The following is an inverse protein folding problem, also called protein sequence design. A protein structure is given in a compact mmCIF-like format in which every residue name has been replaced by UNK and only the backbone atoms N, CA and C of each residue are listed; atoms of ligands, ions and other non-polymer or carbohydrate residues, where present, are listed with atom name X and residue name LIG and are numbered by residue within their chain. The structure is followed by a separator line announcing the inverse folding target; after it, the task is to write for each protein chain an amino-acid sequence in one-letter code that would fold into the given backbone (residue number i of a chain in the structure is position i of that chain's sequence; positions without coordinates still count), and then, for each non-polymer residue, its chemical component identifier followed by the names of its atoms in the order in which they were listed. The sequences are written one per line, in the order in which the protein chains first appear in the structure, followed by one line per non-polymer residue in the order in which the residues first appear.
data_IF_174092442389
#
_entry.id   IF_174092442389
#
_cell.length_a   1.000
_cell.length_b   1.000
_cell.length_c   1.000
_cell.angle_alpha   90.00
_cell.angle_beta   90.00
_cell.angle_gamma   90.00
#
_symmetry.space_group_name_H-M   'P 1'
#
loop_
_entity.id
_entity.type
_entity.pdbx_description
1 polymer ?
#
# COMPACT_ATOMS: atom_id res chain seq x y z
N UNK A 1 -3.07 -22.91 -3.02
CA UNK A 1 -1.69 -22.01 -3.12
C UNK A 1 -1.92 -22.37 -4.62
N UNK A 2 -1.88 -21.54 -5.51
CA UNK A 2 -2.45 -21.18 -6.75
C UNK A 2 -0.59 -21.30 -7.08
N UNK A 3 -0.27 -22.56 -8.23
CA UNK A 3 0.70 -22.33 -8.69
C UNK A 3 1.28 -21.35 -9.75
N UNK A 4 2.42 -20.46 -9.14
CA UNK A 4 1.93 -19.08 -9.16
C UNK A 4 2.61 -19.39 -11.59
N UNK A 5 2.86 -19.18 -11.95
CA UNK A 5 2.97 -19.31 -13.11
C UNK A 5 4.04 -18.35 -13.37
N UNK A 6 5.03 -18.50 -14.73
CA UNK A 6 6.09 -18.18 -14.92
C UNK A 6 6.40 -18.23 -16.31
N UNK A 7 5.16 -18.07 -17.14
CA UNK A 7 5.64 -18.02 -18.94
C UNK A 7 6.62 -17.32 -19.58
N UNK A 8 6.80 -16.68 -19.28
CA UNK A 8 8.04 -14.88 -18.95
C UNK A 8 9.39 -15.57 -18.97
N UNK A 9 9.25 -16.85 -18.06
CA UNK A 9 11.02 -17.22 -17.80
C UNK A 9 11.67 -16.30 -17.22
N UNK A 10 10.84 -14.97 -16.55
CA UNK A 10 11.56 -13.91 -15.75
C UNK A 10 11.79 -14.22 -14.19
N UNK A 11 11.21 -14.95 -13.66
CA UNK A 11 11.90 -15.18 -12.37
C UNK A 11 13.56 -15.80 -12.36
N UNK A 12 14.12 -15.04 -11.04
CA UNK A 12 15.83 -14.86 -11.02
C UNK A 12 15.94 -15.13 -10.12
N UNK A 13 17.34 -15.65 -9.55
CA UNK A 13 17.54 -15.24 -8.34
C UNK A 13 18.99 -14.50 -8.43
N UNK A 14 19.09 -13.50 -7.51
CA UNK A 14 20.31 -12.72 -7.58
C UNK A 14 21.09 -12.96 -6.19
N UNK A 15 21.99 -12.75 -5.98
CA UNK A 15 22.50 -12.66 -4.74
C UNK A 15 22.93 -11.46 -4.28
N UNK A 16 22.79 -11.34 -3.13
CA UNK A 16 22.77 -9.51 -2.05
C UNK A 16 23.84 -10.12 -1.18
N UNK A 17 24.30 -9.02 -0.18
CA UNK A 17 25.19 -8.97 0.89
C UNK A 17 24.64 -9.78 1.95
N UNK A 18 23.25 -9.94 1.83
CA UNK A 18 22.63 -10.71 2.70
C UNK A 18 21.65 -12.66 2.02
N UNK A 19 22.55 -12.28 1.29
CA UNK A 19 22.22 -13.92 0.97
C UNK A 19 21.19 -13.99 0.04
N UNK A 20 21.01 -14.73 -1.21
CA UNK A 20 20.00 -15.01 -2.68
C UNK A 20 18.62 -14.60 -2.32
N UNK A 21 18.25 -13.90 -3.43
CA UNK A 21 16.91 -13.41 -3.16
C UNK A 21 16.11 -14.07 -4.47
N UNK A 22 14.69 -14.45 -4.58
CA UNK A 22 14.64 -14.17 -5.79
C UNK A 22 13.67 -12.85 -6.06
N UNK A 23 13.59 -12.38 -7.29
CA UNK A 23 12.91 -11.47 -8.10
C UNK A 23 12.34 -11.99 -9.15
N UNK A 24 11.42 -10.84 -9.72
CA UNK A 24 10.85 -11.36 -11.31
C UNK A 24 11.12 -9.76 -11.99
N UNK A 25 11.97 -10.35 -12.87
CA UNK A 25 13.44 -9.49 -13.69
C UNK A 25 11.84 -8.86 -14.88
N UNK A 26 12.35 -7.34 -14.38
CA UNK A 26 11.68 -6.69 -15.62
C UNK A 26 12.42 -6.75 -16.84
N UNK A 27 13.77 -6.53 -17.06
CA UNK A 27 14.84 -6.95 -17.82
C UNK A 27 14.19 -7.93 -18.98
N UNK A 28 14.07 -9.58 -18.06
CA UNK A 28 14.11 -10.07 -19.04
C UNK A 28 12.27 -10.71 -18.77
N UNK A 29 11.95 -9.53 -18.58
CA UNK A 29 10.52 -9.45 -19.64
C UNK A 29 10.24 -8.40 -20.72
N UNK A 30 11.51 -7.73 -20.65
CA UNK A 30 11.67 -6.64 -21.64
C UNK A 30 12.45 -7.32 -22.90
N UNK A 31 13.42 -8.36 -22.85
CA UNK A 31 13.74 -9.74 -23.70
C UNK A 31 12.80 -10.24 -24.38
N UNK A 32 11.74 -10.86 -23.37
CA UNK A 32 10.99 -11.89 -24.15
C UNK A 32 10.23 -11.74 -24.47
N UNK A 33 9.42 -10.77 -24.18
CA UNK A 33 8.17 -9.88 -24.52
C UNK A 33 8.62 -8.81 -25.73
N UNK A 34 9.73 -8.39 -25.98
CA UNK A 34 10.16 -7.37 -27.24
C UNK A 34 10.30 -5.98 -26.89
N UNK A 35 10.06 -5.70 -25.83
CA UNK A 35 8.97 -4.46 -25.31
C UNK A 35 10.41 -3.56 -24.91
N UNK A 36 10.95 -2.19 -24.98
CA UNK A 36 11.58 -1.51 -24.43
C UNK A 36 10.87 -0.54 -23.03
N UNK A 37 10.83 -1.07 -21.79
CA UNK A 37 10.21 -1.00 -20.50
C UNK A 37 11.31 0.06 -20.46
N UNK A 38 12.73 1.03 -21.10
CA UNK A 38 13.13 2.15 -19.88
C UNK A 38 12.69 3.43 -20.19
N UNK A 39 11.81 3.21 -21.33
CA UNK A 39 10.82 4.32 -21.20
C UNK A 39 9.57 4.70 -20.32
N UNK A 40 8.79 3.23 -19.57
CA UNK A 40 7.67 3.38 -18.73
C UNK A 40 8.16 4.10 -17.30
N UNK A 41 6.87 5.03 -17.03
CA UNK A 41 7.33 5.87 -15.56
C UNK A 41 7.67 4.39 -15.01
N UNK A 42 8.29 4.69 -13.63
CA UNK A 42 8.85 3.90 -12.36
C UNK A 42 7.60 3.44 -11.64
N UNK A 43 6.46 4.28 -11.89
CA UNK A 43 5.36 3.67 -11.38
C UNK A 43 4.52 2.57 -12.03
N UNK A 44 4.50 2.68 -12.96
CA UNK A 44 3.81 1.57 -14.08
C UNK A 44 4.93 0.30 -13.79
N UNK A 45 6.35 0.33 -13.87
CA UNK A 45 7.21 -0.65 -13.30
C UNK A 45 7.30 -1.11 -11.93
N UNK A 46 6.52 -0.40 -11.39
CA UNK A 46 6.43 -1.22 -9.66
C UNK A 46 4.83 -1.89 -10.21
N UNK A 47 3.89 -1.29 -11.21
CA UNK A 47 2.64 -2.41 -10.91
C UNK A 47 3.26 -3.39 -12.26
N UNK A 48 3.58 -3.45 -13.35
CA UNK A 48 4.33 -4.43 -13.75
C UNK A 48 4.76 -5.57 -13.25
N UNK A 49 5.87 -5.39 -12.33
CA UNK A 49 6.83 -6.28 -11.36
C UNK A 49 5.46 -7.24 -10.47
N UNK A 50 4.79 -6.06 -10.12
CA UNK A 50 3.42 -6.71 -9.14
C UNK A 50 2.36 -8.35 -9.79
N UNK A 51 2.12 -7.61 -11.01
CA UNK A 51 1.44 -8.56 -11.96
C UNK A 51 2.18 -9.61 -12.49
N UNK A 52 3.85 -9.64 -12.79
CA UNK A 52 4.30 -10.69 -13.34
C UNK A 52 4.52 -11.60 -11.46
N UNK A 53 4.70 -10.84 -10.55
CA UNK A 53 4.90 -11.45 -9.47
C UNK A 53 3.53 -12.39 -8.65
N UNK A 54 2.41 -11.87 -9.17
CA UNK A 54 1.16 -12.46 -8.62
C UNK A 54 0.16 -13.28 -10.32
N UNK A 55 1.09 -13.66 -10.74
CA UNK A 55 0.54 -14.06 -12.72
C UNK A 55 -0.12 -15.48 -11.94
N UNK A 56 -1.51 -15.43 -12.27
CA UNK A 56 -2.41 -16.63 -11.84
C UNK A 56 -3.09 -17.20 -13.15
N UNK A 57 -2.70 -16.50 -13.93
CA UNK A 57 -3.60 -17.15 -15.28
C UNK A 57 -5.02 -17.13 -15.35
N UNK A 58 -6.01 -16.66 -14.24
CA UNK A 58 -7.35 -16.64 -13.88
C UNK A 58 -7.85 -15.04 -13.25
N UNK A 59 -7.29 -14.73 -12.54
CA UNK A 59 -7.21 -12.92 -11.96
C UNK A 59 -5.96 -11.76 -12.60
N UNK A 60 -5.42 -12.48 -12.70
CA UNK A 60 -4.36 -11.70 -13.09
C UNK A 60 -3.27 -12.40 -14.40
N UNK A 61 -3.54 -12.03 -15.96
CA UNK A 61 -2.96 -12.73 -16.68
C UNK A 61 -2.17 -12.56 -17.56
N UNK A 62 -1.75 -13.45 -18.72
CA UNK A 62 -0.42 -12.98 -19.60
C UNK A 62 -0.98 -11.89 -20.16
N UNK A 63 -2.02 -11.20 -20.63
CA UNK A 63 -2.39 -10.12 -21.58
C UNK A 63 -2.48 -9.51 -20.43
N UNK A 64 -2.59 -9.18 -19.00
CA UNK A 64 -3.01 -7.79 -18.36
C UNK A 64 -0.91 -7.48 -18.10
N UNK A 65 -0.20 -8.20 -17.86
CA UNK A 65 0.89 -8.27 -18.28
C UNK A 65 1.57 -7.28 -19.14
N UNK A 66 1.39 -8.15 -20.59
CA UNK A 66 1.77 -7.57 -21.80
C UNK A 66 0.99 -5.89 -22.01
N UNK A 67 -0.45 -5.72 -21.64
CA UNK A 67 -0.78 -4.52 -21.88
C UNK A 67 -0.21 -3.82 -21.04
N UNK A 68 0.51 -3.92 -19.74
CA UNK A 68 0.97 -2.38 -18.95
C UNK A 68 2.61 -2.88 -19.26
N UNK A 69 2.82 -3.75 -19.93
CA UNK A 69 4.35 -3.89 -20.21
C UNK A 69 4.41 -2.71 -21.64
N UNK A 70 3.21 -2.45 -22.74
CA UNK A 70 2.81 -1.79 -23.82
C UNK A 70 2.46 -0.13 -23.45
N UNK A 71 2.63 -0.24 -22.08
CA UNK A 71 1.58 1.25 -21.57
C UNK A 71 1.88 2.40 -22.95
N UNK A 72 1.42 2.91 -22.98
CA UNK A 72 0.92 4.59 -23.65
C UNK A 72 0.14 5.27 -22.80
N UNK A 73 0.96 6.81 -23.07
CA UNK A 73 0.97 7.77 -22.47
C UNK A 73 -1.33 8.39 -22.02
N UNK A 74 -1.90 7.46 -23.10
CA UNK A 74 -3.62 7.45 -23.42
C UNK A 74 -3.63 5.95 -23.53
N UNK A 75 -4.08 5.06 -22.16
CA UNK A 75 -4.26 3.94 -22.16
C UNK A 75 -6.12 3.98 -22.63
N UNK A 76 -6.07 2.27 -23.21
CA UNK A 76 -7.11 2.29 -23.88
C UNK A 76 -8.91 1.86 -22.74
N UNK A 77 -7.89 1.88 -21.53
CA UNK A 77 -9.26 2.16 -20.56
C UNK A 77 -9.24 0.67 -19.92
N UNK A 78 -8.28 -0.14 -20.33
CA UNK A 78 -8.16 -1.70 -19.56
C UNK A 78 -7.94 -1.85 -18.30
N UNK A 79 -8.94 -2.32 -17.46
CA UNK A 79 -8.56 -2.35 -16.25
C UNK A 79 -7.44 -3.93 -15.69
N UNK A 80 -7.06 -3.69 -14.60
CA UNK A 80 -5.65 -4.86 -14.17
C UNK A 80 -6.20 -4.59 -12.81
N UNK A 81 -5.70 -6.30 -12.61
CA UNK A 81 -5.70 -6.86 -11.04
C UNK A 81 -4.43 -6.10 -10.52
N UNK A 82 -4.39 -5.52 -9.43
CA UNK A 82 -3.30 -5.39 -8.73
C UNK A 82 -3.04 -5.36 -7.17
N UNK A 83 -2.17 -6.55 -6.72
CA UNK A 83 -2.17 -7.23 -5.33
C UNK A 83 -1.24 -6.05 -4.54
N UNK A 84 -1.52 -5.56 -3.88
CA UNK A 84 -0.80 -4.33 -2.86
C UNK A 84 0.01 -5.76 -2.09
N UNK A 85 1.12 -5.15 -1.65
CA UNK A 85 2.41 -6.08 -0.72
C UNK A 85 1.82 -6.28 0.84
N UNK A 86 0.88 -4.76 1.13
CA UNK A 86 0.14 -4.39 2.60
C UNK A 86 -1.01 -3.79 2.75
N UNK A 87 -1.20 -4.03 3.45
CA UNK A 87 -2.34 -3.03 3.87
C UNK A 87 -2.28 -2.03 5.53
N UNK A 88 -2.39 -0.58 5.40
CA UNK A 88 -2.52 0.55 6.36
C UNK A 88 -3.78 0.87 6.92
N UNK A 89 -3.95 1.16 8.06
CA UNK A 89 -5.54 1.44 8.64
C UNK A 89 -5.23 2.21 9.98
N UNK A 90 -6.05 2.96 9.86
CA UNK A 90 -6.24 3.91 10.99
C UNK A 90 -7.44 3.56 11.62
N UNK A 91 -7.54 4.41 13.34
CA UNK A 91 -8.64 3.47 14.11
C UNK A 91 -10.00 3.76 13.39
N UNK A 92 -10.19 4.74 12.79
CA UNK A 92 -11.54 5.38 12.47
C UNK A 92 -12.32 4.45 11.83
N UNK A 93 -11.52 3.87 10.76
CA UNK A 93 -11.65 3.22 9.58
C UNK A 93 -11.11 1.37 9.86
N UNK A 94 -10.24 1.32 10.56
CA UNK A 94 -9.96 0.05 11.14
C UNK A 94 -10.61 -0.91 11.97
N UNK A 95 -11.21 0.07 12.93
CA UNK A 95 -12.44 -0.57 13.89
C UNK A 95 -13.88 -1.37 13.11
N UNK A 96 -14.63 -0.56 11.97
CA UNK A 96 -15.08 -1.27 11.27
C UNK A 96 -15.07 -2.66 10.71
N UNK A 97 -13.38 -2.00 10.22
CA UNK A 97 -13.01 -3.07 8.97
C UNK A 97 -12.61 -4.85 10.10
N UNK A 98 -12.23 -4.66 11.41
CA UNK A 98 -12.23 -5.46 11.95
C UNK A 98 -13.19 -6.28 12.55
N UNK A 99 -14.68 -5.55 12.68
CA UNK A 99 -15.79 -5.74 12.86
C UNK A 99 -16.38 -7.12 11.44
N UNK A 100 -15.62 -6.41 10.35
CA UNK A 100 -16.46 -6.94 9.33
C UNK A 100 -15.51 -8.26 9.26
N UNK A 101 -14.45 -8.14 9.73
CA UNK A 101 -13.81 -9.85 9.96
C UNK A 101 -14.49 -10.54 10.46
N UNK A 102 -14.45 -10.06 11.88
CA UNK A 102 -15.23 -10.81 12.88
C UNK A 102 -16.63 -11.57 12.48
N UNK A 103 -17.40 -10.34 12.17
CA UNK A 103 -18.80 -10.87 11.08
C UNK A 103 -18.60 -11.79 10.29
N UNK A 104 -17.62 -12.17 9.27
CA UNK A 104 -17.21 -12.75 8.28
C UNK A 104 -16.78 -14.13 8.89
N UNK A 105 -16.25 -14.19 9.98
CA UNK A 105 -15.70 -15.51 10.69
C UNK A 105 -17.02 -16.28 11.26
N UNK A 106 -17.98 -15.20 11.38
CA UNK A 106 -19.23 -15.68 12.28
C UNK A 106 -20.10 -16.30 11.51
N UNK A 107 -20.11 -15.59 10.06
CA UNK A 107 -21.29 -15.81 9.10
C UNK A 107 -19.96 -17.59 8.55
N UNK A 108 -19.31 -17.55 7.81
CA UNK A 108 -18.61 -18.82 7.34
C UNK A 108 -19.17 -19.71 8.91
N UNK A 109 -18.75 -19.58 9.66
CA UNK A 109 -19.24 -20.61 11.04
C UNK A 109 -20.33 -21.07 10.81
N UNK A 110 -21.67 -20.33 10.77
CA UNK A 110 -22.79 -20.63 10.23
C UNK A 110 -23.05 -21.55 8.86
N UNK A 111 -22.43 -21.00 8.43
CA UNK A 111 -22.22 -21.82 6.56
C UNK A 111 -22.04 -23.51 6.77
N UNK A 112 -21.44 -23.80 8.16
CA UNK A 112 -20.57 -24.74 8.21
C UNK A 112 -19.03 -24.96 8.02
N UNK A 113 -18.52 -23.41 7.30
CA UNK A 113 -16.79 -24.30 7.29
C UNK A 113 -16.07 -23.06 8.18
N UNK A 114 -14.41 -23.03 8.20
CA UNK A 114 -14.00 -23.06 9.08
C UNK A 114 -13.79 -21.63 9.44
N UNK A 115 -13.78 -20.40 10.37
CA UNK A 115 -13.65 -19.08 10.47
C UNK A 115 -12.48 -18.48 10.25
N UNK A 116 -12.02 -19.13 10.92
CA UNK A 116 -10.18 -19.40 10.79
C UNK A 116 -9.61 -18.88 9.40
N UNK A 117 -10.59 -19.21 7.78
CA UNK A 117 -9.98 -18.84 6.72
C UNK A 117 -10.04 -17.51 6.40
N UNK A 118 -10.85 -16.86 7.20
CA UNK A 118 -10.62 -15.30 7.37
C UNK A 118 -9.90 -14.92 7.74
N UNK A 119 -8.54 -14.73 7.12
CA UNK A 119 -7.57 -14.37 8.00
C UNK A 119 -7.01 -12.82 6.95
N UNK A 120 -6.45 -12.21 7.23
CA UNK A 120 -5.15 -11.38 6.41
C UNK A 120 -4.12 -12.09 5.67
N UNK A 121 -4.05 -11.94 4.43
CA UNK A 121 -2.93 -12.60 3.64
C UNK A 121 -2.03 -11.71 3.72
N UNK A 122 -1.95 -10.55 3.34
CA UNK A 122 -1.22 -9.74 3.33
C UNK A 122 -1.29 -9.09 5.05
N UNK A 123 0.17 -8.36 5.01
CA UNK A 123 0.28 -7.68 6.56
C UNK A 123 -0.37 -6.49 6.82
N UNK A 124 -1.22 -5.74 8.02
CA UNK A 124 -2.02 -5.42 7.99
C UNK A 124 -1.49 -4.60 9.57
N UNK A 125 -1.56 -3.48 9.22
CA UNK A 125 -0.65 -2.41 10.42
C UNK A 125 -1.92 -1.81 10.72
N UNK A 126 -2.56 -1.82 11.89
CA UNK A 126 -3.65 -0.27 12.28
C UNK A 126 -2.73 0.53 13.40
N UNK A 127 -2.55 1.47 13.15
CA UNK A 127 -2.37 2.87 13.65
C UNK A 127 -3.61 3.30 14.53
N UNK A 128 -3.17 3.74 15.79
CA UNK A 128 -4.29 4.50 16.70
C UNK A 128 -4.06 6.06 16.73
N UNK A 129 -4.40 6.43 16.27
CA UNK A 129 -4.32 8.35 15.69
C UNK A 129 -5.10 8.98 15.69
N UNK A 130 -6.31 8.61 15.44
CA UNK A 130 -7.59 9.47 14.90
C UNK A 130 -8.06 9.82 16.54
N UNK A 131 -7.76 9.16 17.91
CA UNK A 131 -9.15 9.03 18.89
C UNK A 131 -8.16 10.39 19.94
N UNK A 132 -7.15 10.64 19.91
CA UNK A 132 -6.53 11.69 21.13
C UNK A 132 -7.06 13.55 20.18
N UNK A 133 -7.76 13.86 21.81
CA UNK A 133 -7.96 15.35 21.18
C UNK A 133 -7.46 16.17 22.54
N UNK A 134 -7.45 17.42 21.62
CA UNK A 134 -6.70 18.70 22.37
C UNK A 134 -7.44 18.75 23.69
N UNK A 135 -7.55 18.18 24.48
CA UNK A 135 -8.63 18.79 25.95
C UNK A 135 -7.78 19.56 26.48
N UNK A 136 -6.69 20.14 26.84
CA UNK A 136 -5.11 20.45 27.61
C UNK A 136 -4.19 21.16 26.58
N UNK A 137 -3.77 21.86 26.43
CA UNK A 137 -2.50 22.44 25.81
C UNK A 137 -1.99 23.89 26.64
N UNK A 138 -0.84 23.97 26.24
CA UNK A 138 0.44 24.81 26.49
C UNK A 138 1.07 24.66 28.15
N UNK A 139 0.90 23.32 28.83
CA UNK A 139 1.49 23.17 29.91
C UNK A 139 2.03 21.35 29.70
N UNK A 140 2.92 21.54 30.31
CA UNK A 140 3.50 20.09 30.55
C UNK A 140 2.80 18.91 31.06
N UNK A 141 1.71 19.02 31.73
CA UNK A 141 0.78 18.42 31.89
C UNK A 141 -0.32 17.93 30.76
N UNK A 142 -0.44 18.69 30.01
CA UNK A 142 -1.23 18.26 28.51
C UNK A 142 -1.30 16.98 28.28
N UNK A 143 -0.04 16.48 27.38
CA UNK A 143 0.63 15.47 27.69
C UNK A 143 -0.56 14.08 27.35
N UNK A 144 0.36 14.19 28.98
CA UNK A 144 -0.50 13.07 29.75
C UNK A 144 -1.72 13.25 30.07
N UNK A 145 -2.29 14.32 30.24
CA UNK A 145 -3.97 14.37 30.63
C UNK A 145 -4.72 14.27 29.42
N UNK A 146 -4.41 14.39 28.12
CA UNK A 146 -4.87 14.20 26.91
C UNK A 146 -4.95 12.63 26.60
N UNK A 147 -3.99 12.31 26.54
CA UNK A 147 -3.95 10.57 26.09
C UNK A 147 -4.62 10.05 27.52
N UNK A 148 -4.37 10.17 28.76
CA UNK A 148 -5.40 9.26 29.33
C UNK A 148 -7.22 9.70 29.46
N UNK A 149 -7.54 11.11 28.93
CA UNK A 149 -8.61 11.09 28.55
C UNK A 149 -9.29 10.51 26.94
N UNK A 150 -7.83 10.23 25.99
CA UNK A 150 -8.23 9.18 25.47
C UNK A 150 -8.56 7.96 25.46
N UNK A 151 -8.29 7.16 26.41
CA UNK A 151 -7.91 5.86 27.14
C UNK A 151 -9.24 6.07 27.64
N UNK A 152 -9.74 6.76 28.90
CA UNK A 152 -11.38 7.18 29.30
C UNK A 152 -12.18 6.58 28.44
N UNK A 153 -12.05 7.31 27.05
CA UNK A 153 -13.09 7.23 26.44
C UNK A 153 -13.45 6.52 25.40
N UNK A 154 -12.14 5.83 24.90
CA UNK A 154 -12.15 4.88 23.73
C UNK A 154 -11.73 3.57 24.30
N UNK A 155 -12.08 3.16 25.54
CA UNK A 155 -11.35 1.77 26.01
C UNK A 155 -11.91 1.00 25.49
N UNK A 156 -13.36 0.68 24.96
CA UNK A 156 -13.85 -0.63 24.06
C UNK A 156 -13.70 -0.43 22.66
N UNK A 157 -12.92 -0.10 21.93
CA UNK A 157 -12.45 -0.05 20.78
C UNK A 157 -11.54 -0.45 21.01
N UNK A 158 -10.63 0.16 21.80
CA UNK A 158 -9.14 -0.14 22.03
C UNK A 158 -9.23 -2.19 22.34
N UNK A 159 -9.95 -2.40 23.43
CA UNK A 159 -9.73 -3.67 23.68
C UNK A 159 -10.71 -4.49 22.95
N UNK A 160 -11.15 -4.04 21.55
CA UNK A 160 -11.65 -4.75 20.15
C UNK A 160 -10.56 -4.67 19.41
N UNK A 161 -9.17 -3.91 19.20
CA UNK A 161 -8.21 -3.60 18.17
C UNK A 161 -7.40 -4.96 19.09
N UNK A 162 -7.03 -4.69 20.56
CA UNK A 162 -6.21 -5.48 21.41
C UNK A 162 -6.74 -6.99 21.03
N UNK A 163 -7.93 -7.32 20.80
CA UNK A 163 -8.85 -8.86 20.48
C UNK A 163 -8.30 -8.96 19.14
N UNK A 164 -8.45 -8.00 18.20
CA UNK A 164 -8.08 -8.43 17.05
C UNK A 164 -6.74 -8.91 16.31
N UNK A 165 -5.49 -8.34 17.02
CA UNK A 165 -4.28 -8.08 17.34
C UNK A 165 -3.65 -9.63 17.56
N UNK A 166 -4.97 -10.15 18.15
CA UNK A 166 -4.63 -11.81 18.88
C UNK A 166 -4.78 -12.79 18.11
N UNK A 167 -6.29 -12.13 17.15
CA UNK A 167 -7.43 -13.07 16.90
C UNK A 167 -6.57 -13.18 15.14
N UNK A 168 -6.31 -12.42 14.87
CA UNK A 168 -6.18 -12.52 13.16
C UNK A 168 -4.24 -12.58 13.21
N UNK A 169 -4.12 -13.72 12.12
CA UNK A 169 -2.38 -14.02 11.94
C UNK A 169 -2.25 -12.49 11.21
N UNK A 170 -1.12 -12.16 10.93
CA UNK A 170 -0.19 -10.92 10.08
C UNK A 170 -1.16 -8.94 10.23
N UNK A 171 -1.65 -9.11 11.54
CA UNK A 171 -2.15 -8.00 11.57
C UNK A 171 -1.13 -7.60 13.25
N UNK A 172 -0.86 -6.10 12.93
CA UNK A 172 -0.35 -5.22 14.15
C UNK A 172 -1.01 -4.24 14.25
N UNK A 173 -1.40 -3.86 15.91
CA UNK A 173 -1.56 -2.78 16.27
C UNK A 173 -0.58 -1.75 16.78
N UNK A 174 -0.82 -0.87 16.25
CA UNK A 174 0.58 0.71 16.95
C UNK A 174 -0.27 1.28 17.74
N UNK A 175 -0.15 1.19 19.10
CA UNK A 175 -0.86 1.99 20.05
C UNK A 175 -0.71 3.57 20.08
N UNK A 176 -1.79 3.95 20.89
CA UNK A 176 -2.11 5.28 20.79
C UNK A 176 -0.55 6.18 21.46
N UNK A 177 -0.53 7.34 21.24
CA UNK A 177 0.57 8.26 21.60
C UNK A 177 1.80 7.84 20.70
N UNK A 178 1.93 7.13 20.10
CA UNK A 178 3.33 6.71 18.96
C UNK A 178 3.14 7.70 17.64
N UNK A 179 2.58 8.03 17.47
CA UNK A 179 2.61 9.06 16.14
C UNK A 179 1.33 9.07 15.53
N UNK A 180 1.55 9.82 14.22
CA UNK A 180 0.14 9.35 13.30
C UNK A 180 0.71 8.67 11.81
N UNK A 181 -0.47 7.64 11.52
CA UNK A 181 -0.61 7.09 10.26
C UNK A 181 0.62 6.88 9.83
N UNK A 182 0.95 7.85 8.78
CA UNK A 182 1.68 8.16 7.79
C UNK A 182 3.22 8.47 7.81
N UNK A 183 3.28 9.21 9.68
CA UNK A 183 4.79 9.19 9.18
C UNK A 183 4.79 8.07 10.20
N UNK A 184 4.44 7.22 10.88
CA UNK A 184 4.54 6.16 11.13
C UNK A 184 4.80 5.04 10.40
N UNK A 185 3.80 5.32 9.18
CA UNK A 185 4.30 4.53 8.14
C UNK A 185 5.93 4.71 7.25
N UNK A 186 5.78 5.75 6.82
CA UNK A 186 7.08 6.22 6.63
C UNK A 186 8.52 6.02 7.59
N UNK A 187 8.77 6.38 8.69
CA UNK A 187 9.55 6.26 9.73
C UNK A 187 9.93 4.92 10.29
N UNK A 188 8.51 3.54 10.30
CA UNK A 188 9.04 3.00 10.37
C UNK A 188 8.71 1.10 10.04
N UNK A 189 7.50 1.09 9.21
CA UNK A 189 6.62 0.39 8.78
C UNK A 189 7.14 0.11 7.50
N UNK A 190 7.12 1.59 6.41
CA UNK A 190 7.74 1.17 5.01
C UNK A 190 8.92 0.51 4.51
N UNK A 191 8.62 -0.74 4.05
CA UNK A 191 10.32 -1.59 3.74
C UNK A 191 10.58 -0.82 2.22
N UNK A 192 10.38 -0.21 1.40
CA UNK A 192 10.55 0.26 0.04
C UNK A 192 10.95 -1.00 -0.65
N UNK A 193 11.94 -2.05 -0.37
CA UNK A 193 11.39 -3.58 -0.78
C UNK A 193 11.40 -4.80 0.43
N UNK A 194 10.48 -5.50 0.04
CA UNK A 194 10.07 -6.12 1.19
C UNK A 194 11.24 -7.31 0.98
N UNK A 195 11.57 -8.23 1.99
CA UNK A 195 12.15 -9.35 1.52
C UNK A 195 11.44 -10.44 2.66
N UNK A 196 11.16 -11.26 1.86
CA UNK A 196 9.96 -12.43 2.66
C UNK A 196 10.54 -13.53 2.27
N UNK A 197 10.16 -14.80 3.71
CA UNK A 197 10.33 -16.14 3.07
C UNK A 197 8.66 -15.87 2.74
N UNK A 198 8.38 -16.87 1.59
CA UNK A 198 7.49 -17.44 1.15
C UNK A 198 8.05 -18.78 -0.25
N UNK A 199 7.09 -19.83 0.46
CA UNK A 199 6.97 -20.74 -0.37
C UNK A 199 8.58 -21.62 -0.31
N UNK A 200 9.12 -21.32 1.20
CA UNK A 200 10.52 -21.55 1.02
C UNK A 200 11.41 -20.92 0.81
N UNK A 201 11.23 -19.68 0.02
CA UNK A 201 12.55 -19.26 -0.69
C UNK A 201 12.17 -17.44 0.04
N UNK A 202 13.19 -16.96 0.26
CA UNK A 202 13.32 -15.63 -0.14
C UNK A 202 13.06 -14.90 -0.98
N UNK A 203 12.08 -13.89 -1.08
CA UNK A 203 11.54 -13.42 -2.36
C UNK A 203 12.22 -11.84 -1.75
N UNK A 204 12.48 -10.89 -2.80
CA UNK A 204 12.18 -9.49 -2.85
C UNK A 204 11.48 -8.52 -3.85
N UNK A 205 10.54 -7.97 -3.67
CA UNK A 205 9.82 -6.53 -4.34
C UNK A 205 9.59 -5.62 -3.74
N UNK A 206 9.16 -4.79 -4.82
CA UNK A 206 8.36 -3.14 -4.12
C UNK A 206 7.32 -2.93 -2.77
N UNK A 207 7.80 -2.15 -2.24
CA UNK A 207 6.95 -2.55 -1.34
C UNK A 207 5.58 -1.37 -1.54
N UNK A 208 4.68 -1.84 -1.69
CA UNK A 208 3.25 -1.12 -1.99
C UNK A 208 1.74 -1.81 -1.39
N UNK A 209 1.22 -0.35 -1.43
CA UNK A 209 -0.23 -0.99 0.03
C UNK A 209 -1.27 0.53 -0.80
N UNK A 210 -2.07 -0.38 0.27
CA UNK A 210 -3.76 0.59 0.33
C UNK A 210 -3.51 1.01 1.58
N UNK A 211 -4.49 2.07 1.77
CA UNK A 211 -4.49 2.41 3.24
C UNK A 211 -6.10 2.78 3.34
N UNK A 212 -6.48 2.79 3.85
CA UNK A 212 -7.85 3.29 4.89
C UNK A 212 -7.85 4.99 4.89
N UNK A 213 -7.03 5.21 4.39
CA UNK A 213 -6.65 7.35 4.65
C UNK A 213 -6.31 7.50 3.43
N UNK A 214 -6.70 8.87 3.14
CA UNK A 214 -6.58 9.08 1.43
C UNK A 214 -5.29 9.93 1.66
N UNK A 215 -4.61 10.65 2.85
CA UNK A 215 -3.10 10.65 2.83
C UNK A 215 -1.96 9.82 3.05
N UNK A 216 -2.07 8.09 2.67
CA UNK A 216 -1.95 6.84 2.53
C UNK A 216 -0.71 7.31 1.68
N UNK A 217 -0.96 8.39 0.45
CA UNK A 217 -0.61 8.84 -0.74
C UNK A 217 1.21 9.17 0.01
N UNK A 218 1.18 9.68 0.99
CA UNK A 218 1.99 10.48 1.82
C UNK A 218 3.84 9.37 1.34
N UNK A 219 3.43 8.02 1.73
CA UNK A 219 4.50 7.22 1.56
C UNK A 219 5.11 7.39 -0.18
N UNK A 220 4.33 7.63 -0.69
CA UNK A 220 4.42 7.80 -2.45
C UNK A 220 6.52 8.38 -2.41
N UNK A 221 6.24 9.74 -1.45
CA UNK A 221 7.51 10.36 -1.31
C UNK A 221 8.59 9.54 -0.79
N UNK A 222 8.69 8.64 -0.81
CA UNK A 222 9.68 7.19 -0.13
C UNK A 222 9.93 6.08 -1.18
N UNK A 223 9.40 6.29 -2.62
CA UNK A 223 9.21 5.53 -3.27
C UNK A 223 8.10 4.00 -2.81
N UNK A 224 7.38 4.35 -2.42
CA UNK A 224 6.82 2.99 -1.80
C UNK A 224 5.35 3.43 -3.08
N UNK A 225 4.47 2.50 -3.40
CA UNK A 225 3.20 2.67 -4.34
C UNK A 225 2.01 2.83 -3.33
N UNK A 226 1.43 3.94 -3.37
CA UNK A 226 0.32 3.59 -2.48
C UNK A 226 -0.96 4.78 -2.19
N UNK A 227 -2.43 4.42 -2.10
CA UNK A 227 -2.67 5.59 -1.80
C UNK A 227 -4.16 5.08 -0.84
N UNK A 228 -4.74 6.33 -0.96
CA UNK A 228 -6.43 5.45 0.02
C UNK A 228 -7.19 4.89 -0.63
N UNK A 229 -7.51 4.50 0.35
CA UNK A 229 -9.51 3.31 -0.14
C UNK A 229 -10.56 3.02 0.84
N UNK A 230 -11.75 2.75 0.44
CA UNK A 230 -12.56 2.16 1.46
C UNK A 230 -12.10 1.35 2.01
N UNK A 231 -12.75 1.38 3.06
CA UNK A 231 -12.77 0.27 4.47
C UNK A 231 -12.98 -1.25 3.66
N UNK A 232 -14.02 -1.91 2.86
CA UNK A 232 -14.19 -2.65 1.97
C UNK A 232 -13.44 -3.35 0.90
N UNK A 233 -12.58 -2.10 0.11
CA UNK A 233 -11.49 -2.53 -0.71
C UNK A 233 -10.48 -2.86 0.24
N UNK A 234 -10.12 -2.23 1.36
CA UNK A 234 -8.73 -2.87 2.17
C UNK A 234 -9.17 -3.82 2.63
N UNK A 235 -10.63 -4.29 3.13
CA UNK A 235 -10.58 -5.60 3.54
C UNK A 235 -10.41 -6.55 2.33
N UNK A 236 -11.10 -6.56 1.05
CA UNK A 236 -11.08 -7.59 0.31
C UNK A 236 -9.49 -7.88 -0.21
N UNK A 237 -8.54 -6.77 -0.40
CA UNK A 237 -7.21 -6.53 -0.37
C UNK A 237 -6.29 -7.52 0.56
N UNK A 238 -7.01 -7.39 1.92
CA UNK A 238 -6.61 -8.20 3.24
C UNK A 238 -7.02 -9.61 3.19
N UNK A 239 -7.77 -9.92 2.31
CA UNK A 239 -8.51 -11.19 1.89
C UNK A 239 -7.90 -12.02 0.89
N UNK A 240 -6.80 -11.24 -0.15
CA UNK A 240 -6.55 -11.56 -1.31
C UNK A 240 -6.90 -11.43 -2.39
N UNK A 241 -7.85 -10.59 -2.29
CA UNK A 241 -8.45 -10.05 -3.76
C UNK A 241 -7.71 -8.78 -4.09
N UNK A 242 -7.21 -8.83 -5.62
CA UNK A 242 -6.75 -8.11 -6.16
C UNK A 242 -8.15 -6.78 -6.01
N UNK A 243 -7.06 -5.52 -5.89
CA UNK A 243 -7.69 -3.77 -6.08
C UNK A 243 -7.91 -3.80 -7.69
N UNK A 244 -8.61 -3.80 -8.79
CA UNK A 244 -9.08 -3.63 -9.84
C UNK A 244 -8.98 -2.13 -9.98
N UNK A 245 -7.96 -1.50 -11.17
CA UNK A 245 -8.04 -0.18 -11.35
C UNK A 245 -7.97 -0.21 -13.23
N UNK A 246 -8.34 1.17 -13.69
CA UNK A 246 -7.89 1.11 -14.77
C UNK A 246 -6.25 1.34 -14.96
N UNK A 247 -5.74 0.73 -16.23
CA UNK A 247 -4.53 1.10 -16.51
C UNK A 247 -4.32 2.37 -16.18
N UNK A 248 -3.43 3.42 -15.57
CA UNK A 248 -3.27 4.83 -14.79
C UNK A 248 -2.87 5.80 -16.31
N UNK A 249 -3.27 6.74 -16.67
CA UNK A 249 -2.44 7.71 -17.30
C UNK A 249 -1.34 8.55 -16.14
N UNK A 250 0.06 8.56 -16.64
CA UNK A 250 0.89 9.43 -15.77
C UNK A 250 1.41 10.26 -16.42
N UNK A 251 1.29 11.49 -15.30
CA UNK A 251 1.36 12.93 -15.47
C UNK A 251 2.73 13.01 -14.93
N UNK A 252 3.57 13.48 -16.33
CA UNK A 252 5.06 13.89 -15.35
C UNK A 252 5.20 15.49 -15.08
N UNK A 253 5.81 15.35 -13.64
CA UNK A 253 5.66 16.96 -12.88
C UNK A 253 7.25 16.88 -12.75
N UNK A 254 7.57 17.85 -13.74
CA UNK A 254 9.28 18.41 -13.83
C UNK A 254 9.64 19.55 -12.91
N UNK A 255 10.54 18.81 -12.00
CA UNK A 255 10.89 19.92 -10.89
C UNK A 255 12.10 20.46 -11.72
N UNK A 256 12.20 21.91 -11.60
CA UNK A 256 13.87 22.25 -12.42
C UNK A 256 13.79 23.96 -11.39
N UNK A 257 15.64 24.18 -11.29
CA UNK A 257 15.62 25.29 -10.36
C UNK A 257 16.15 25.34 -8.99
N UNK A 258 16.26 25.86 -8.52
CA UNK A 258 16.12 25.73 -6.69
C UNK A 258 15.21 26.88 -6.23
N UNK A 259 14.72 26.01 -4.67
CA UNK A 259 13.96 26.96 -3.72
C UNK A 259 14.66 28.44 -3.32
N UNK A 260 13.82 29.43 -3.56
CA UNK A 260 14.81 30.54 -2.67
C UNK A 260 14.68 30.45 -1.30
N UNK A 261 15.37 31.63 -0.53
CA UNK A 261 16.04 31.81 0.84
C UNK A 261 14.57 31.49 1.26
N UNK A 262 14.07 31.00 2.24
CA UNK A 262 13.12 31.45 3.46
C UNK A 262 11.50 30.62 2.99
N UNK A 263 11.66 29.98 1.92
CA UNK A 263 11.28 29.18 0.64
C UNK A 263 10.86 27.93 2.07
N UNK A 264 9.45 27.18 2.29
CA UNK A 264 9.39 26.05 3.41
C UNK A 264 9.12 25.06 2.59
N UNK A 265 9.11 23.85 2.90
CA UNK A 265 8.12 22.59 2.16
C UNK A 265 6.96 23.02 2.01
N UNK A 266 6.33 23.59 3.02
CA UNK A 266 4.63 24.29 2.80
C UNK A 266 4.44 25.20 1.75
N UNK A 267 5.80 25.91 1.01
CA UNK A 267 5.40 26.40 0.16
C UNK A 267 5.17 25.59 -0.79
N UNK A 268 6.09 24.99 -1.30
CA UNK A 268 6.33 24.07 -2.47
C UNK A 268 5.25 23.24 -2.57
N UNK A 269 4.75 22.56 -1.08
CA UNK A 269 3.54 21.41 -1.42
C UNK A 269 2.32 22.22 -1.49
N UNK A 270 1.78 23.61 -1.19
CA UNK A 270 0.78 24.39 -1.94
C UNK A 270 0.68 25.08 -3.15
N UNK A 271 1.72 25.07 -3.44
CA UNK A 271 2.42 25.48 -4.84
C UNK A 271 2.21 24.73 -6.03
N UNK A 272 2.46 23.33 -5.51
CA UNK A 272 2.37 22.00 -6.34
C UNK A 272 1.18 21.83 -5.97
N UNK A 273 0.49 21.67 -4.98
CA UNK A 273 -1.16 21.71 -5.18
C UNK A 273 -1.78 22.72 -6.21
N UNK A 274 -1.80 23.90 -6.09
CA UNK A 274 -2.31 24.49 -7.08
C UNK A 274 -2.09 24.49 -8.24
N UNK A 275 -0.67 24.01 -9.20
CA UNK A 275 -0.52 23.83 -9.76
C UNK A 275 -1.58 22.27 -10.75
N UNK A 276 -1.12 21.16 -9.97
CA UNK A 276 -2.20 20.43 -10.24
C UNK A 276 -3.16 20.39 -10.22
N UNK A 277 -3.93 21.20 -9.56
CA UNK A 277 -5.67 21.27 -9.49
C UNK A 277 -5.88 22.37 -10.53
N UNK A 278 -5.15 23.15 -10.81
CA UNK A 278 -5.24 23.85 -12.27
C UNK A 278 -5.32 22.45 -13.43
N UNK A 279 -4.32 22.06 -13.49
CA UNK A 279 -3.72 20.89 -14.29
C UNK A 279 -5.27 19.99 -14.67
N UNK A 280 -5.53 19.38 -13.63
CA UNK A 280 -6.47 18.68 -13.70
C UNK A 280 -6.33 16.57 -13.71
N UNK A 281 -5.65 16.24 -12.50
CA UNK A 281 -5.23 15.22 -12.37
C UNK A 281 -5.84 14.26 -11.87
N UNK A 282 -7.15 14.42 -11.98
CA UNK A 282 -7.97 13.06 -11.16
C UNK A 282 -8.01 11.65 -11.65
N UNK A 283 -7.24 10.75 -11.10
CA UNK A 283 -8.06 9.12 -11.94
C UNK A 283 -6.82 9.34 -12.70
N UNK A 284 -5.56 10.33 -12.35
CA UNK A 284 -4.02 9.81 -13.10
C UNK A 284 -3.00 9.73 -11.96
N UNK A 285 -1.88 8.88 -12.20
CA UNK A 285 -0.50 9.23 -11.67
C UNK A 285 0.01 10.59 -11.75
N UNK A 286 0.37 11.08 -10.72
CA UNK A 286 1.56 12.11 -11.36
C UNK A 286 2.71 11.79 -10.71
N UNK A 287 3.70 11.70 -11.29
CA UNK A 287 5.33 10.74 -11.13
C UNK A 287 6.93 12.70 -11.24
N UNK A 288 6.93 12.27 -10.17
CA UNK A 288 7.85 13.72 -10.54
C UNK A 288 9.23 12.99 -10.66
N UNK A 289 9.71 14.23 -11.63
CA UNK A 289 11.31 14.28 -12.10
C UNK A 289 11.77 15.14 -12.27
N UNK A 290 13.25 15.57 -12.32
CA UNK A 290 14.36 16.73 -12.80
C UNK A 290 15.17 16.46 -12.46
N UNK A 291 16.14 17.70 -12.64
CA UNK A 291 17.47 17.54 -12.49
C UNK A 291 18.38 17.28 -10.87
#
# INVERSE_FOLDING_TARGET
MTKRLDPFGVRTTIDTPTGPVVIYSLPKLAEAAGVDLDRLPFTIRILLENLLRNLDGETITEEDVLALARWQPQPDGREIGWLPSRVVLQDFTGVPAVVDLAAMRSAVARMGGDPKRINPLVPADLVIDHSVIVDAFGTQYAFQYNVEKEFERNRERYLLLRWAQKAFDNFRVVPPGTGIVHQVNLEYLAKVVHRREEDGEVRAYPDTLVGTDSHTTMVNGLGVLGWGVGGIEAEAVMLGQPYFMQVPEVVGFRLTGQLPEGATATDLVLTVTQMLRNKGVVGKFVEFFGP
#
